data_IF_582538175545
#
_entry.id   IF_582538175545
#
_cell.length_a   1.000
_cell.length_b   1.000
_cell.length_c   1.000
_cell.angle_alpha   90.00
_cell.angle_beta   90.00
_cell.angle_gamma   90.00
#
_symmetry.space_group_name_H-M   'P 1'
#
loop_
_entity.id
_entity.type
_entity.pdbx_description
1 polymer ?
#
# COMPACT_ATOMS: atom_id res chain seq x y z
N UNK A 1 -9.90 9.80 19.80
CA UNK A 1 -10.37 10.35 18.97
C UNK A 1 -9.50 9.71 17.62
N UNK A 2 -8.30 9.45 17.76
CA UNK A 2 -7.80 9.03 16.83
C UNK A 2 -8.18 7.80 16.36
N UNK A 3 -7.98 6.61 17.05
CA UNK A 3 -8.33 5.29 17.17
C UNK A 3 -10.04 4.97 16.66
N UNK A 4 -10.52 6.19 17.66
CA UNK A 4 -12.16 5.80 17.01
C UNK A 4 -12.30 6.31 15.59
N UNK A 5 -12.00 7.18 15.20
CA UNK A 5 -11.90 7.78 13.57
C UNK A 5 -11.40 6.21 12.78
N UNK A 6 -10.18 5.92 12.92
CA UNK A 6 -10.04 4.59 12.52
C UNK A 6 -10.96 3.62 12.27
N UNK A 7 -11.30 3.89 13.14
CA UNK A 7 -12.62 2.27 13.54
C UNK A 7 -13.89 2.42 12.62
N UNK A 8 -14.26 3.93 12.52
CA UNK A 8 -15.49 3.92 12.11
C UNK A 8 -15.36 4.80 11.23
N UNK A 9 -14.39 5.86 10.14
CA UNK A 9 -14.50 6.39 9.27
C UNK A 9 -13.82 5.87 7.95
N UNK A 10 -13.29 6.22 7.14
CA UNK A 10 -13.00 5.26 6.36
C UNK A 10 -10.91 5.51 6.62
N UNK A 11 -10.41 5.05 4.95
CA UNK A 11 -9.42 5.17 5.33
C UNK A 11 -8.58 6.20 5.63
N UNK A 12 -7.74 6.09 7.16
CA UNK A 12 -7.42 6.97 8.03
C UNK A 12 -5.47 7.83 8.01
N UNK A 13 -5.71 8.75 8.12
CA UNK A 13 -4.59 9.58 8.26
C UNK A 13 -3.98 10.30 9.79
N UNK A 14 -3.20 9.76 10.49
CA UNK A 14 -2.49 10.17 11.71
C UNK A 14 -1.26 10.83 11.08
N UNK A 15 -1.87 11.99 10.97
CA UNK A 15 -0.97 13.51 10.92
C UNK A 15 -0.71 14.21 11.81
N UNK A 16 0.09 13.51 13.04
CA UNK A 16 0.25 14.23 14.30
C UNK A 16 2.26 14.67 14.73
N UNK A 17 2.48 15.25 15.53
CA UNK A 17 3.47 15.71 15.69
C UNK A 17 4.34 14.43 16.01
N UNK A 18 5.64 14.55 15.62
CA UNK A 18 6.99 13.68 16.23
C UNK A 18 6.48 13.74 17.89
N UNK A 19 6.71 12.53 18.26
CA UNK A 19 6.43 12.36 19.87
C UNK A 19 4.73 12.05 20.08
N UNK A 20 3.93 12.55 19.46
CA UNK A 20 2.07 12.06 19.62
C UNK A 20 1.67 10.61 19.73
N UNK A 21 2.70 9.76 20.08
CA UNK A 21 2.57 8.54 19.92
C UNK A 21 1.94 7.57 19.17
N UNK A 22 2.18 7.99 17.91
CA UNK A 22 1.32 7.26 16.80
C UNK A 22 1.20 5.37 16.62
N UNK A 23 2.83 5.40 16.93
CA UNK A 23 2.32 3.96 17.19
C UNK A 23 1.62 3.10 17.83
N UNK A 24 1.31 4.09 18.88
CA UNK A 24 0.55 3.55 19.68
C UNK A 24 -1.12 3.43 19.93
N UNK A 25 -1.11 4.41 18.59
CA UNK A 25 -2.35 4.91 18.09
C UNK A 25 -2.62 3.43 17.15
N UNK A 26 -1.58 3.61 16.27
CA UNK A 26 -1.78 2.53 15.34
C UNK A 26 -2.12 0.82 16.02
N UNK A 27 -1.41 0.69 17.19
CA UNK A 27 -1.28 -0.44 17.58
C UNK A 27 -2.70 -0.91 18.48
N UNK A 28 -3.35 0.59 19.08
CA UNK A 28 -4.55 0.47 19.66
C UNK A 28 -5.86 0.14 18.60
N UNK A 29 -5.52 0.81 17.15
CA UNK A 29 -6.45 0.96 16.51
C UNK A 29 -6.48 -0.74 15.46
N UNK A 30 -5.38 -1.83 15.68
CA UNK A 30 -5.43 -2.58 15.22
C UNK A 30 -6.35 -3.78 16.34
N UNK A 31 -6.10 -3.60 17.18
CA UNK A 31 -6.48 -4.32 18.54
C UNK A 31 -7.77 -4.49 18.43
N UNK A 32 -8.45 -3.04 18.83
CA UNK A 32 -9.61 -2.48 18.75
C UNK A 32 -10.46 -2.94 17.87
N UNK A 33 -9.93 -2.53 16.62
CA UNK A 33 -10.47 -3.57 15.13
C UNK A 33 -11.14 -4.65 15.21
N UNK A 34 -9.54 -5.69 15.81
CA UNK A 34 -10.35 -7.02 15.93
C UNK A 34 -10.67 -7.12 17.34
N UNK A 35 -11.02 -6.95 18.56
CA UNK A 35 -11.91 -6.84 19.28
C UNK A 35 -13.34 -6.12 18.82
N UNK A 36 -13.87 -5.91 18.39
CA UNK A 36 -14.76 -5.41 17.69
C UNK A 36 -15.15 -6.64 16.04
N UNK A 37 -14.35 -7.29 16.04
CA UNK A 37 -14.47 -8.06 14.78
C UNK A 37 -14.86 -7.26 13.13
N UNK A 38 -13.65 -6.24 13.45
CA UNK A 38 -13.88 -5.34 11.98
C UNK A 38 -12.50 -6.06 11.19
N UNK A 39 -11.93 -6.27 11.84
CA UNK A 39 -10.56 -7.17 11.53
C UNK A 39 -10.11 -8.44 11.84
N UNK A 40 -8.85 -8.76 11.48
CA UNK A 40 -8.66 -10.04 11.96
C UNK A 40 -7.40 -10.02 11.94
N UNK A 41 -6.74 -9.60 11.12
CA UNK A 41 -4.95 -9.75 10.42
C UNK A 41 -4.81 -8.64 10.31
N UNK A 42 -3.90 -7.62 11.02
CA UNK A 42 -3.04 -6.55 10.40
C UNK A 42 -1.61 -6.77 10.08
N UNK A 43 -1.56 -5.67 9.22
CA UNK A 43 -0.04 -5.35 8.88
C UNK A 43 0.40 -4.23 9.14
N UNK A 44 1.55 -3.95 9.56
CA UNK A 44 2.02 -3.14 10.19
C UNK A 44 3.69 -2.72 9.35
N UNK A 45 3.38 -1.61 9.13
CA UNK A 45 4.61 -1.23 7.93
C UNK A 45 5.44 -0.21 8.51
N UNK A 46 6.90 -0.56 8.88
CA UNK A 46 7.18 0.57 9.54
C UNK A 46 8.57 0.86 9.13
N UNK A 47 9.97 1.67 9.00
CA UNK A 47 11.26 2.02 8.92
C UNK A 47 11.79 0.65 9.20
N UNK A 48 12.70 0.21 8.55
CA UNK A 48 13.40 -0.87 8.51
C UNK A 48 14.05 -0.87 10.20
N UNK A 49 14.69 -0.16 10.48
CA UNK A 49 15.50 0.11 12.25
C UNK A 49 14.30 0.18 13.03
N UNK A 50 13.27 0.26 12.60
CA UNK A 50 12.52 0.56 13.95
C UNK A 50 11.14 -0.46 14.36
N UNK A 51 11.47 -1.64 13.07
CA UNK A 51 10.70 -3.00 13.15
C UNK A 51 10.72 -4.13 14.63
N UNK A 52 11.83 -4.02 15.11
CA UNK A 52 12.09 -4.63 16.53
C UNK A 52 11.46 -3.66 18.04
N UNK A 53 11.75 -2.57 17.34
CA UNK A 53 11.50 -1.78 18.79
C UNK A 53 9.76 -1.42 18.59
N UNK A 54 9.39 -1.53 17.04
CA UNK A 54 7.57 -1.49 17.15
C UNK A 54 7.01 -2.68 17.64
N UNK A 55 7.44 -3.64 17.49
CA UNK A 55 6.86 -4.95 17.79
C UNK A 55 7.31 -5.50 19.52
N UNK A 56 8.23 -4.74 20.50
CA UNK A 56 8.37 -4.82 21.93
C UNK A 56 6.80 -3.93 22.36
N UNK A 57 6.94 -2.55 21.16
CA UNK A 57 5.81 -1.39 21.89
C UNK A 57 4.57 -2.15 21.96
N UNK A 58 4.21 -3.00 20.94
CA UNK A 58 3.46 -4.07 20.54
C UNK A 58 3.31 -4.72 21.88
N UNK A 59 3.78 -5.34 21.81
CA UNK A 59 3.70 -6.51 23.08
C UNK A 59 3.67 -5.96 24.78
N UNK A 60 4.48 -4.61 24.76
CA UNK A 60 4.43 -3.53 25.93
C UNK A 60 3.13 -3.55 26.24
N UNK A 61 2.07 -3.14 25.17
CA UNK A 61 0.94 -2.60 25.14
C UNK A 61 -0.37 -3.84 25.42
N UNK A 62 -0.08 -4.75 24.46
CA UNK A 62 -0.78 -5.86 24.59
C UNK A 62 0.27 -7.28 24.59
N UNK A 63 0.39 -7.39 25.65
CA UNK A 63 1.05 -9.10 26.27
C UNK A 63 0.74 -10.06 25.87
N UNK A 64 -0.79 -10.50 25.27
CA UNK A 64 -1.15 -11.41 25.13
C UNK A 64 -1.44 -11.33 23.05
N UNK A 65 -0.97 -10.57 22.76
CA UNK A 65 -1.39 -10.29 21.10
C UNK A 65 -0.62 -11.39 20.47
N UNK A 66 -0.32 -12.12 19.87
CA UNK A 66 0.28 -12.86 18.60
C UNK A 66 0.25 -12.08 17.69
N UNK A 67 2.10 -11.42 17.46
CA UNK A 67 2.65 -10.64 16.73
C UNK A 67 3.59 -11.43 15.93
N UNK A 68 3.58 -11.24 14.67
CA UNK A 68 4.76 -11.62 13.88
C UNK A 68 6.03 -10.71 13.58
N UNK A 69 6.57 -10.47 14.13
CA UNK A 69 8.04 -9.30 13.50
C UNK A 69 9.03 -10.24 12.66
N UNK A 70 9.21 -9.59 11.30
CA UNK A 70 9.76 -9.73 10.33
C UNK A 70 11.21 -9.76 10.57
N UNK A 71 12.18 -10.44 10.67
CA UNK A 71 13.96 -10.30 10.42
C UNK A 71 14.29 -10.07 8.91
N UNK A 72 15.29 -9.63 8.86
CA UNK A 72 15.91 -9.63 7.66
C UNK A 72 16.20 -10.85 7.34
N UNK A 73 17.01 -11.92 8.24
CA UNK A 73 16.92 -13.61 7.80
C UNK A 73 15.36 -14.22 7.12
N UNK A 74 14.31 -13.80 7.47
CA UNK A 74 13.04 -14.18 6.83
C UNK A 74 12.96 -13.90 5.48
N UNK A 75 13.61 -12.58 5.29
CA UNK A 75 13.51 -12.21 3.50
C UNK A 75 14.90 -12.56 2.62
N UNK A 76 15.34 -13.28 3.32
CA UNK A 76 16.21 -14.04 2.50
C UNK A 76 15.80 -15.40 1.49
N UNK A 77 16.38 -15.31 0.64
CA UNK A 77 15.71 -15.95 -0.73
C UNK A 77 15.34 -17.64 -0.71
N UNK A 78 16.39 -17.90 0.12
CA UNK A 78 15.75 -19.08 0.56
C UNK A 78 14.56 -19.32 1.82
N UNK A 79 14.69 -18.05 2.65
CA UNK A 79 13.54 -18.40 3.78
C UNK A 79 12.42 -17.48 3.63
N UNK A 80 12.49 -16.82 2.46
CA UNK A 80 11.29 -15.85 2.38
C UNK A 80 9.91 -16.61 2.02
N UNK A 81 10.02 -17.92 1.32
CA UNK A 81 8.99 -18.82 0.76
C UNK A 81 8.00 -19.11 2.33
N UNK A 82 8.79 -19.26 2.81
CA UNK A 82 8.60 -20.19 4.56
C UNK A 82 7.68 -19.16 5.08
N UNK A 83 8.41 -17.81 5.48
CA UNK A 83 7.97 -16.25 6.09
C UNK A 83 6.88 -16.24 5.97
N UNK A 84 6.37 -16.24 4.49
CA UNK A 84 5.17 -15.61 3.66
C UNK A 84 4.30 -16.41 4.06
N UNK A 85 3.92 -18.05 3.90
CA UNK A 85 3.85 -19.08 4.29
C UNK A 85 2.70 -18.94 6.04
N UNK A 86 3.61 -18.81 6.75
CA UNK A 86 3.99 -18.66 7.87
C UNK A 86 2.82 -17.59 8.31
N UNK A 87 2.93 -16.44 7.18
CA UNK A 87 1.79 -15.56 7.97
C UNK A 87 0.57 -15.47 6.96
N UNK A 88 0.41 -16.28 6.11
CA UNK A 88 -1.04 -16.83 5.26
C UNK A 88 -1.64 -17.86 5.94
N UNK A 89 -0.51 -18.73 6.42
CA UNK A 89 -1.97 -19.91 7.23
C UNK A 89 -1.55 -19.98 8.40
N UNK A 90 -0.76 -19.10 9.50
CA UNK A 90 -1.17 -18.65 11.08
C UNK A 90 -2.09 -17.46 11.38
N UNK A 91 -2.85 -18.07 12.46
CA UNK A 91 -3.67 -16.47 12.83
C UNK A 91 -2.68 -15.49 13.73
N UNK A 92 -2.13 -14.65 13.27
CA UNK A 92 -1.88 -13.68 13.59
C UNK A 92 -2.78 -12.66 14.31
N UNK A 93 -2.76 -11.69 14.76
CA UNK A 93 -3.10 -10.32 15.46
C UNK A 93 -2.50 -9.34 14.27
N UNK A 94 -1.28 -9.26 14.32
CA UNK A 94 -0.72 -8.62 13.82
C UNK A 94 0.67 -8.93 13.33
N UNK A 95 1.12 -8.18 12.09
CA UNK A 95 2.63 -9.14 11.21
C UNK A 95 3.19 -7.60 10.77
N UNK A 96 4.54 -7.16 11.31
CA UNK A 96 5.15 -5.95 11.32
C UNK A 96 6.64 -6.24 10.17
N UNK A 97 6.46 -5.44 9.79
CA UNK A 97 7.50 -5.44 8.64
C UNK A 97 8.35 -4.10 7.94
N UNK A 98 9.61 -4.32 7.15
CA UNK A 98 9.82 -3.07 6.58
C UNK A 98 9.65 -2.88 5.20
N UNK A 99 9.71 -1.71 5.22
CA UNK A 99 9.12 -1.28 3.84
C UNK A 99 10.16 -2.04 2.50
N UNK A 100 11.67 -2.22 3.08
CA UNK A 100 11.97 -3.44 1.54
C UNK A 100 11.40 -4.99 1.89
N UNK A 101 11.19 -5.50 3.05
CA UNK A 101 10.33 -6.65 2.87
C UNK A 101 8.84 -6.50 2.33
N UNK A 102 7.95 -5.22 2.57
CA UNK A 102 6.93 -5.35 1.92
C UNK A 102 6.85 -5.45 0.63
N UNK A 103 7.73 -4.48 0.07
CA UNK A 103 8.14 -4.76 -1.08
C UNK A 103 8.24 -5.88 -1.95
N UNK A 104 9.18 -6.76 -1.13
CA UNK A 104 8.64 -7.99 -2.03
C UNK A 104 7.99 -9.21 -2.37
N UNK A 105 6.68 -8.81 -1.38
CA UNK A 105 5.31 -9.77 -1.44
C UNK A 105 4.48 -8.56 -2.52
N UNK A 106 4.16 -9.34 -3.64
CA UNK A 106 3.53 -8.82 -4.70
C UNK A 106 2.30 -8.79 -5.09
N UNK A 107 1.34 -8.27 -5.21
CA UNK A 107 -0.22 -8.54 -5.54
C UNK A 107 -0.26 -9.18 -7.06
N UNK A 108 -1.44 -9.81 -7.27
CA UNK A 108 -1.22 -10.93 -8.11
C UNK A 108 -1.36 -10.26 -9.51
N UNK A 109 -0.61 -10.90 -10.63
CA UNK A 109 -0.61 -10.30 -11.53
C UNK A 109 -1.89 -9.85 -12.58
N UNK A 110 -2.95 -10.25 -12.19
CA UNK A 110 -4.42 -10.20 -12.61
C UNK A 110 -5.06 -9.12 -12.23
N UNK A 111 -4.66 -8.24 -11.01
CA UNK A 111 -5.23 -7.29 -9.85
C UNK A 111 -4.56 -6.14 -10.73
N UNK A 112 -2.88 -6.59 -10.72
CA UNK A 112 -1.71 -5.76 -11.10
C UNK A 112 -2.19 -5.02 -12.84
N UNK A 113 -2.62 -5.98 -13.50
CA UNK A 113 -3.24 -5.32 -15.17
C UNK A 113 -4.29 -5.16 -14.96
N UNK A 114 -5.43 -5.21 -14.49
CA UNK A 114 -6.29 -4.56 -14.03
C UNK A 114 -6.72 -3.66 -13.46
N UNK A 115 -5.38 -3.16 -13.09
CA UNK A 115 -5.67 -1.53 -12.26
C UNK A 115 -4.73 -0.81 -13.42
N UNK A 116 -3.65 -1.57 -14.03
CA UNK A 116 -2.82 -0.62 -15.52
C UNK A 116 -3.84 -0.63 -16.30
N UNK A 117 -5.39 -1.25 -16.70
CA UNK A 117 -6.06 -1.25 -17.56
C UNK A 117 -6.88 -0.12 -17.15
N UNK A 118 -7.29 -0.31 -16.32
CA UNK A 118 -8.18 1.21 -15.77
C UNK A 118 -7.38 1.83 -15.34
N UNK A 119 -6.37 2.53 -14.79
CA UNK A 119 -5.67 3.66 -15.18
C UNK A 119 -5.26 4.51 -16.24
N UNK A 120 -4.95 3.40 -17.83
CA UNK A 120 -5.05 3.67 -19.19
C UNK A 120 -6.48 4.38 -19.53
N UNK A 121 -7.27 3.55 -19.26
CA UNK A 121 -8.84 3.97 -19.44
C UNK A 121 -8.87 5.64 -18.91
N UNK A 122 -8.97 5.68 -17.60
CA UNK A 122 -9.12 7.21 -16.93
C UNK A 122 -7.82 8.31 -17.23
N UNK A 123 -7.01 7.97 -18.20
CA UNK A 123 -5.87 8.75 -18.80
C UNK A 123 -6.50 8.84 -20.37
N UNK A 124 -7.11 8.06 -20.81
CA UNK A 124 -7.73 7.94 -21.46
C UNK A 124 -8.75 9.01 -21.92
N UNK A 125 -9.62 8.89 -20.72
CA UNK A 125 -11.14 9.81 -20.82
C UNK A 125 -10.61 11.15 -20.42
N UNK A 126 -9.81 11.41 -19.73
CA UNK A 126 -9.27 13.09 -19.34
C UNK A 126 -8.15 13.14 -20.59
N UNK A 127 -7.77 12.69 -22.12
CA UNK A 127 -7.05 12.96 -22.85
C UNK A 127 -8.16 13.61 -23.48
N UNK A 128 -9.32 13.27 -24.11
CA UNK A 128 -11.14 13.25 -24.69
C UNK A 128 -11.18 14.37 -24.33
N UNK A 129 -11.29 14.51 -23.14
CA UNK A 129 -12.24 15.74 -22.18
C UNK A 129 -11.33 17.09 -23.02
N UNK A 130 -10.24 16.89 -23.11
CA UNK A 130 -9.40 18.12 -23.40
C UNK A 130 -9.10 18.52 -24.61
N UNK A 131 -9.02 17.16 -25.98
CA UNK A 131 -9.45 17.49 -27.22
C UNK A 131 -10.67 18.31 -27.52
N UNK A 132 -11.93 17.88 -26.66
CA UNK A 132 -12.90 18.75 -27.24
C UNK A 132 -12.83 20.43 -27.15
N UNK A 133 -12.47 20.43 -25.73
CA UNK A 133 -11.60 21.81 -25.55
C UNK A 133 -10.89 23.18 -26.24
N UNK A 134 -10.55 22.43 -26.46
CA UNK A 134 -8.85 23.13 -27.83
C UNK A 134 -8.60 22.78 -29.20
N UNK A 135 -8.53 23.91 -30.11
CA UNK A 135 -8.01 23.55 -31.37
C UNK A 135 -6.81 24.29 -30.57
N UNK A 136 -5.68 23.98 -30.81
CA UNK A 136 -4.82 24.86 -30.63
C UNK A 136 -3.42 23.92 -30.01
N UNK A 137 -2.02 24.68 -30.09
CA UNK A 137 -0.62 23.45 -29.59
C UNK A 137 -1.41 22.73 -28.16
N UNK A 138 -0.61 21.58 -28.46
CA UNK A 138 -1.12 20.56 -27.21
C UNK A 138 -0.59 21.45 -25.75
N UNK A 139 -1.21 21.32 -24.42
CA UNK A 139 -0.98 22.02 -23.36
C UNK A 139 0.05 21.00 -22.82
N UNK A 140 1.13 21.59 -21.79
CA UNK A 140 2.14 20.49 -21.63
C UNK A 140 1.23 19.27 -20.38
N UNK A 141 0.39 19.80 -19.95
CA UNK A 141 -0.59 18.54 -19.29
C UNK A 141 -0.65 17.35 -20.16
N UNK A 142 -1.13 17.50 -21.39
CA UNK A 142 -1.62 16.77 -22.65
C UNK A 142 -0.75 16.05 -22.81
N UNK A 143 0.43 16.33 -23.10
CA UNK A 143 2.01 15.53 -23.61
C UNK A 143 2.75 14.52 -22.13
N UNK A 144 2.32 15.04 -21.04
CA UNK A 144 2.60 14.49 -19.63
C UNK A 144 1.81 12.97 -19.20
N UNK A 145 0.43 13.39 -20.03
CA UNK A 145 -1.06 12.66 -19.70
C UNK A 145 -0.02 11.37 -21.21
N UNK A 146 -0.07 11.58 -21.84
CA UNK A 146 0.30 10.73 -22.92
C UNK A 146 1.53 10.25 -23.10
N UNK A 147 2.60 10.26 -22.36
CA UNK A 147 3.50 9.79 -21.94
C UNK A 147 3.60 8.81 -20.88
N UNK A 148 2.88 9.23 -20.01
CA UNK A 148 2.23 8.48 -18.87
C UNK A 148 1.26 7.02 -19.11
N UNK A 149 0.62 7.05 -20.46
CA UNK A 149 -0.13 6.44 -20.73
C UNK A 149 0.97 5.63 -21.59
N UNK A 150 1.72 5.63 -22.40
CA UNK A 150 2.43 4.88 -23.12
C UNK A 150 3.16 4.06 -22.08
N UNK A 151 3.67 5.10 -21.02
CA UNK A 151 4.30 4.59 -19.96
C UNK A 151 3.64 3.30 -19.19
N UNK A 152 2.49 3.30 -18.89
CA UNK A 152 1.35 1.98 -18.71
C UNK A 152 1.42 0.98 -19.70
N UNK A 153 1.45 1.31 -20.52
CA UNK A 153 0.92 0.04 -21.62
C UNK A 153 2.08 -0.53 -21.66
N UNK A 154 3.20 -0.02 -21.98
CA UNK A 154 4.56 -1.00 -21.60
C UNK A 154 4.69 -1.20 -20.18
N UNK A 155 4.01 -1.53 -19.19
CA UNK A 155 4.38 -1.72 -18.07
C UNK A 155 3.51 -3.40 -17.89
N UNK A 156 2.21 -2.69 -18.81
CA UNK A 156 1.09 -4.02 -18.89
C UNK A 156 1.65 -5.15 -20.28
N UNK A 157 2.20 -4.58 -20.90
CA UNK A 157 2.52 -5.60 -21.84
C UNK A 157 3.61 -5.94 -21.67
N UNK A 158 4.71 -5.76 -20.77
CA UNK A 158 6.10 -6.35 -19.81
C UNK A 158 5.47 -7.45 -18.60
N UNK A 159 4.30 -7.13 -18.28
CA UNK A 159 3.90 -7.96 -17.44
C UNK A 159 3.15 -9.09 -17.74
N UNK A 160 2.27 -9.20 -18.61
CA UNK A 160 1.62 -10.07 -19.97
C UNK A 160 3.00 -11.30 -20.21
N UNK A 161 4.00 -10.46 -20.77
CA UNK A 161 4.33 -11.29 -21.28
C UNK A 161 6.01 -12.23 -20.16
N UNK A 162 6.03 -12.00 -19.10
CA UNK A 162 6.37 -12.11 -17.93
C UNK A 162 5.99 -13.37 -17.11
N UNK A 163 4.37 -13.19 -17.08
CA UNK A 163 3.59 -13.88 -16.08
C UNK A 163 3.19 -15.17 -16.79
N UNK A 164 3.80 -15.84 -17.65
CA UNK A 164 3.46 -17.01 -18.23
C UNK A 164 5.00 -17.80 -18.07
N UNK A 165 5.61 -17.46 -17.33
CA UNK A 165 7.25 -17.85 -16.86
C UNK A 165 7.18 -18.28 -15.75
N UNK A 166 6.35 -17.54 -14.79
CA UNK A 166 7.46 -17.66 -12.89
C UNK A 166 6.27 -17.97 -11.53
N UNK A 167 5.37 -19.02 -12.10
CA UNK A 167 4.04 -18.75 -11.21
C UNK A 167 4.32 -20.17 -10.27
N UNK A 168 5.00 -20.36 -10.52
CA UNK A 168 5.11 -21.93 -9.29
C UNK A 168 4.87 -21.29 -7.62
N UNK A 169 4.64 -21.08 -6.67
CA UNK A 169 4.55 -21.54 -5.53
C UNK A 169 4.78 -20.11 -4.65
N UNK A 170 4.40 -19.26 -5.57
CA UNK A 170 4.76 -17.57 -4.89
C UNK A 170 3.13 -17.37 -4.53
N UNK A 171 3.50 -16.88 -3.05
CA UNK A 171 2.27 -16.27 -2.29
C UNK A 171 1.92 -15.19 -2.55
N UNK A 172 0.44 -14.60 -3.30
CA UNK A 172 0.40 -13.54 -3.90
C UNK A 172 -0.30 -12.84 -2.50
N UNK A 173 -0.06 -11.06 -2.38
CA UNK A 173 -0.55 -10.52 -1.23
C UNK A 173 -1.92 -10.55 -0.59
N UNK A 174 -2.85 -10.76 -1.56
CA UNK A 174 -3.98 -10.93 -1.74
C UNK A 174 -4.39 -12.50 -0.77
N UNK A 175 -3.13 -13.90 -0.63
CA UNK A 175 -3.23 -14.75 0.06
C UNK A 175 -3.14 -14.51 1.62
N UNK A 176 -2.45 -13.51 1.93
CA UNK A 176 -1.81 -13.37 3.14
C UNK A 176 -2.83 -13.32 4.06
N UNK A 177 -4.21 -13.21 3.89
CA UNK A 177 -5.75 -12.98 4.30
C UNK A 177 -5.39 -11.39 5.54
N UNK A 178 -4.62 -11.02 4.77
CA UNK A 178 -4.29 -8.98 5.37
C UNK A 178 -5.58 -8.30 5.20
N UNK A 179 -6.45 -7.88 6.55
CA UNK A 179 -7.30 -7.14 6.42
C UNK A 179 -7.41 -5.81 6.65
N UNK A 180 -6.37 -5.60 7.22
CA UNK A 180 -6.11 -4.35 7.69
C UNK A 180 -4.26 -3.66 7.77
N UNK A 181 -4.28 -2.45 7.14
CA UNK A 181 -3.11 -2.37 6.43
C UNK A 181 -2.20 -0.98 7.15
N UNK A 182 -1.38 -0.74 8.09
CA UNK A 182 -0.92 0.23 8.78
C UNK A 182 0.40 1.17 8.43
N UNK A 183 0.58 1.78 7.94
CA UNK A 183 1.83 2.66 7.14
C UNK A 183 2.44 3.59 7.92
N UNK A 184 3.39 3.51 8.39
CA UNK A 184 4.44 4.39 9.75
C UNK A 184 5.04 5.39 8.69
N UNK A 185 5.37 6.45 8.67
CA UNK A 185 5.63 7.70 8.00
C UNK A 185 5.70 7.46 6.52
N UNK A 186 4.32 7.61 6.53
CA UNK A 186 3.73 7.41 4.70
C UNK A 186 4.20 8.47 4.14
N UNK A 187 4.98 9.42 4.15
CA UNK A 187 5.49 10.54 3.31
C UNK A 187 6.83 9.60 2.67
N UNK A 188 7.11 8.77 3.07
CA UNK A 188 7.95 7.97 2.24
C UNK A 188 7.58 7.12 0.80
N UNK A 189 6.09 7.46 0.73
CA UNK A 189 5.72 7.47 -0.24
C UNK A 189 4.63 8.26 -1.39
N UNK A 190 5.06 9.52 -1.09
CA UNK A 190 4.56 10.99 -1.43
C UNK A 190 3.92 10.53 -3.03
N UNK A 191 5.23 9.87 -3.49
CA UNK A 191 5.69 10.46 -5.18
C UNK A 191 4.10 9.20 -6.12
N UNK A 192 3.22 9.18 -6.19
CA UNK A 192 2.73 8.47 -6.57
C UNK A 192 1.30 9.59 -7.25
N UNK A 193 1.82 8.73 -8.86
CA UNK A 193 1.14 9.84 -10.02
C UNK A 193 0.09 10.23 -9.89
N UNK A 194 -0.02 11.55 -9.56
CA UNK A 194 -2.12 12.05 -9.52
C UNK A 194 -2.09 12.60 -11.15
N UNK A 195 -3.10 11.78 -11.70
CA UNK A 195 -3.39 12.83 -13.32
C UNK A 195 -4.00 14.48 -12.43
N UNK A 196 -3.34 15.68 -12.45
CA UNK A 196 -3.78 16.61 -12.25
C UNK A 196 -3.57 17.82 -13.38
N UNK A 197 -4.33 19.09 -13.61
CA UNK A 197 -4.73 19.86 -14.18
C UNK A 197 -3.53 21.13 -14.07
N UNK A 198 -3.28 20.97 -12.69
CA UNK A 198 -2.39 21.97 -12.02
C UNK A 198 -1.01 21.63 -12.13
N UNK A 199 -0.41 22.12 -13.39
CA UNK A 199 1.51 22.64 -12.79
C UNK A 199 2.19 23.49 -12.13
N UNK A 200 2.89 22.85 -11.41
CA UNK A 200 3.86 23.62 -10.57
C UNK A 200 3.15 23.97 -9.03
N UNK A 201 2.23 23.43 -8.62
CA UNK A 201 1.86 23.00 -7.06
C UNK A 201 3.28 22.62 -6.68
N UNK A 202 2.99 23.33 -5.31
CA UNK A 202 4.05 22.45 -4.51
C UNK A 202 3.10 21.25 -3.64
N UNK A 203 3.73 20.03 -3.36
CA UNK A 203 3.28 18.95 -2.88
C UNK A 203 2.49 17.89 -3.95
N UNK A 204 2.52 18.45 -4.92
CA UNK A 204 1.88 17.30 -6.13
C UNK A 204 2.74 17.24 -7.18
N UNK A 205 3.66 15.91 -6.86
CA UNK A 205 4.71 15.45 -7.72
C UNK A 205 3.76 15.05 -8.66
N UNK A 206 4.53 14.81 -10.03
CA UNK A 206 4.40 14.40 -11.42
C UNK A 206 5.42 13.38 -11.52
N UNK A 207 6.39 12.97 -10.64
CA UNK A 207 7.14 11.58 -10.82
C UNK A 207 6.39 10.72 -9.69
N UNK A 208 6.54 9.06 -10.35
CA UNK A 208 6.14 8.45 -9.89
C UNK A 208 7.12 7.68 -9.60
N UNK A 209 7.04 6.68 -8.40
CA UNK A 209 7.91 5.82 -7.82
C UNK A 209 6.83 4.73 -8.00
N UNK A 210 7.87 3.45 -8.12
CA UNK A 210 7.40 2.42 -8.02
C UNK A 210 7.20 1.58 -6.51
N UNK A 211 7.40 2.45 -5.24
CA UNK A 211 7.19 1.99 -4.19
C UNK A 211 5.60 2.90 -4.15
N UNK A 212 5.82 3.71 -4.39
CA UNK A 212 4.36 4.63 -4.35
C UNK A 212 3.17 3.40 -4.82
N UNK A 213 3.41 2.85 -6.24
CA UNK A 213 2.53 2.32 -7.01
C UNK A 213 2.70 0.80 -6.45
N UNK A 214 3.18 0.20 -6.18
CA UNK A 214 3.45 -0.82 -5.47
C UNK A 214 2.35 -0.82 -4.47
N UNK A 215 3.08 0.15 -3.14
CA UNK A 215 1.44 0.69 -1.93
C UNK A 215 0.14 0.49 -2.17
N UNK A 216 -0.21 1.53 -3.33
CA UNK A 216 -1.38 1.81 -3.51
C UNK A 216 -2.14 0.62 -4.38
N UNK A 217 -1.46 -0.06 -5.29
CA UNK A 217 -2.05 -1.75 -5.48
C UNK A 217 -2.58 -2.28 -4.02
N UNK A 218 -1.65 -2.35 -3.15
CA UNK A 218 -1.74 -3.17 -2.04
C UNK A 218 -3.22 -2.50 -1.33
N UNK A 219 -3.12 -0.95 -1.05
CA UNK A 219 -4.24 0.25 -0.44
C UNK A 219 -5.18 0.10 -1.06
N UNK A 220 -5.42 -0.18 -2.57
CA UNK A 220 -6.59 -0.66 -3.19
C UNK A 220 -7.48 -1.79 -2.76
N UNK A 221 -6.25 -3.06 -2.74
CA UNK A 221 -7.28 -4.38 -2.53
C UNK A 221 -7.66 -4.38 -1.27
N UNK A 222 -6.73 -3.80 0.09
CA UNK A 222 -7.30 -3.86 1.03
C UNK A 222 -8.06 -3.14 0.96
N UNK A 223 -9.01 -1.59 0.62
CA UNK A 223 -10.25 -1.47 0.20
C UNK A 223 -11.39 -1.79 -0.08
N UNK A 224 -10.80 -2.31 -1.62
CA UNK A 224 -12.22 -3.18 -2.06
C UNK A 224 -12.71 -4.26 -0.98
N UNK A 225 -11.55 -4.77 0.08
CA UNK A 225 -12.31 -5.84 0.74
C UNK A 225 -12.68 -5.69 2.49
N UNK A 226 -12.24 -4.39 2.68
CA UNK A 226 -13.06 -3.90 3.78
C UNK A 226 -14.18 -2.29 3.93
N UNK A 227 -14.57 -2.11 2.17
CA UNK A 227 -15.25 -0.96 2.41
C UNK A 227 -14.70 0.45 2.51
N UNK A 228 -13.39 0.47 2.46
CA UNK A 228 -12.32 1.57 2.72
C UNK A 228 -12.11 1.98 3.79
N UNK A 229 -12.06 0.73 5.19
CA UNK A 229 -11.87 0.96 6.23
C UNK A 229 -10.86 0.37 6.90
N UNK A 230 -9.56 -0.71 5.72
CA UNK A 230 -8.90 -1.23 6.13
C UNK A 230 -7.20 -0.57 6.15
N UNK A 231 -7.60 0.60 5.51
CA UNK A 231 -5.99 1.54 5.56
C UNK A 231 -5.73 2.53 6.72
N UNK A 232 -4.81 2.53 7.66
CA UNK A 232 -4.63 3.65 8.15
C UNK A 232 -3.07 4.23 7.75
N UNK A 233 -2.75 5.66 7.52
CA UNK A 233 -1.79 5.98 7.19
C UNK A 233 -0.65 6.75 8.50
N UNK A 234 0.16 7.33 8.70
CA UNK A 234 0.82 7.65 9.76
C UNK A 234 1.91 8.23 9.30
N UNK A 235 2.14 9.99 10.13
CA UNK A 235 3.43 10.48 9.53
C UNK A 235 3.03 11.95 10.35
N UNK A 236 4.50 12.48 10.36
CA UNK A 236 5.00 13.29 11.40
C UNK A 236 5.14 14.62 10.74
#
# INVERSE_FOLDING_TARGET
DAVAHSLYGGSTLFAHCVGAGKTFEMVASIMEAKRLGISHKALMIVPGHLTEQTGEEFQRLYPQAKILVATKKDFEKQNRREFIARVATQNWDAVVMSYEQFKRIKVSQERQEALYASEIERIREALESENVIRSGDKPHSVRQLEKKKKSLEAKLEKLQQEGEKNREGVIDFEELGVDRLCVDEAHYFKNLYTPTRLSGVAGIGTSESERSWDLYLKCQYINEITNNKGVIFATG
#
